data_IF_713966681791
#
_entry.id   IF_713966681791
#
_cell.length_a   1.000
_cell.length_b   1.000
_cell.length_c   1.000
_cell.angle_alpha   90.00
_cell.angle_beta   90.00
_cell.angle_gamma   90.00
#
_symmetry.space_group_name_H-M   'P 1'
#
loop_
_entity.id
_entity.type
_entity.pdbx_description
1 polymer ?
#
# COMPACT_ATOMS: atom_id res chain seq x y z
N UNK A 1 32.56 26.84 11.58
CA UNK A 1 32.00 25.19 11.73
C UNK A 1 30.59 25.75 10.71
N UNK A 2 30.88 25.10 9.30
CA UNK A 2 29.58 24.37 8.78
C UNK A 2 29.17 23.07 8.82
N UNK A 3 27.92 22.91 8.71
CA UNK A 3 26.82 21.87 8.95
C UNK A 3 27.45 21.00 7.96
N UNK A 4 27.67 19.12 8.73
CA UNK A 4 27.66 18.12 7.60
C UNK A 4 26.81 18.18 6.41
N UNK A 5 27.23 17.80 5.28
CA UNK A 5 26.33 17.49 4.13
C UNK A 5 25.33 15.89 4.16
N UNK A 6 24.36 16.42 4.24
CA UNK A 6 23.18 15.04 4.42
C UNK A 6 23.87 13.74 2.89
N UNK A 7 23.82 13.16 3.41
CA UNK A 7 24.53 11.64 2.54
C UNK A 7 22.94 11.55 1.74
N UNK A 8 23.08 11.38 0.76
CA UNK A 8 21.80 11.08 -0.08
C UNK A 8 22.08 9.73 -0.61
N UNK A 9 21.35 8.62 0.09
CA UNK A 9 21.13 6.97 -0.03
C UNK A 9 20.92 6.78 -1.59
N UNK A 10 21.93 6.17 -1.87
CA UNK A 10 21.98 5.98 -3.75
C UNK A 10 21.05 4.72 -3.47
N UNK A 11 19.83 4.26 -4.10
CA UNK A 11 19.79 2.93 -4.69
C UNK A 11 19.98 2.62 -5.93
N UNK A 12 20.89 1.35 -6.10
CA UNK A 12 21.60 0.74 -6.74
C UNK A 12 20.96 -0.92 -6.77
N UNK A 13 20.01 -1.39 -7.71
CA UNK A 13 19.55 -2.44 -8.13
C UNK A 13 20.55 -3.21 -8.75
N UNK A 14 20.74 -4.89 -8.25
CA UNK A 14 21.66 -5.41 -9.11
C UNK A 14 21.31 -6.37 -10.38
N UNK A 15 21.91 -6.25 -11.01
CA UNK A 15 21.29 -6.53 -12.41
C UNK A 15 21.18 -8.05 -12.28
N UNK A 16 20.08 -8.58 -12.79
CA UNK A 16 19.78 -10.17 -12.70
C UNK A 16 20.34 -10.84 -13.56
N UNK A 17 21.39 -11.58 -12.80
CA UNK A 17 22.07 -12.13 -14.23
C UNK A 17 21.06 -13.82 -14.43
N UNK A 18 20.57 -13.57 -15.13
CA UNK A 18 19.97 -15.19 -16.38
C UNK A 18 20.92 -16.20 -16.15
N UNK A 19 20.66 -17.45 -15.33
CA UNK A 19 21.65 -19.04 -15.58
C UNK A 19 20.03 -19.68 -16.48
N UNK A 20 20.38 -19.70 -18.00
CA UNK A 20 19.37 -21.33 -17.72
C UNK A 20 20.16 -22.46 -16.95
N UNK A 21 19.10 -23.48 -17.42
CA UNK A 21 19.22 -25.02 -16.80
C UNK A 21 19.03 -24.91 -14.88
N UNK A 22 17.77 -25.30 -14.77
CA UNK A 22 17.33 -26.90 -13.59
C UNK A 22 15.91 -26.80 -13.31
N UNK A 23 15.53 -27.97 -13.97
CA UNK A 23 14.65 -28.15 -14.21
C UNK A 23 14.69 -29.39 -13.06
N UNK A 24 13.94 -29.56 -11.80
CA UNK A 24 14.08 -30.40 -10.87
C UNK A 24 12.69 -31.48 -11.41
N UNK A 25 13.00 -32.80 -11.56
CA UNK A 25 11.72 -33.87 -11.51
C UNK A 25 10.90 -33.97 -10.65
N UNK A 26 10.06 -33.57 -10.10
CA UNK A 26 9.19 -34.41 -9.40
C UNK A 26 8.16 -35.68 -9.70
N UNK A 27 9.00 -36.44 -8.59
CA UNK A 27 8.20 -37.94 -8.41
C UNK A 27 7.61 -37.90 -7.33
N UNK A 28 6.22 -38.35 -8.25
CA UNK A 28 4.83 -38.67 -7.22
C UNK A 28 4.59 -39.90 -6.44
N UNK A 29 5.08 -39.86 -5.09
CA UNK A 29 5.02 -41.13 -4.39
C UNK A 29 5.05 -41.24 -2.67
N UNK A 30 3.99 -41.33 -2.30
CA UNK A 30 3.62 -41.83 -0.69
C UNK A 30 3.57 -40.94 0.12
N UNK A 31 2.33 -40.13 0.53
CA UNK A 31 1.60 -39.70 1.32
C UNK A 31 0.37 -40.52 1.87
N UNK A 32 0.13 -41.55 2.17
CA UNK A 32 -0.64 -42.46 2.43
C UNK A 32 -1.73 -41.58 4.15
N UNK A 33 -2.82 -41.20 3.75
CA UNK A 33 -3.36 -40.41 5.11
C UNK A 33 -4.04 -41.51 6.40
N UNK A 34 -3.57 -41.79 7.43
CA UNK A 34 -4.70 -42.58 8.62
C UNK A 34 -4.51 -41.38 9.73
N UNK A 35 -5.16 -41.30 10.24
CA UNK A 35 -5.78 -40.93 11.61
C UNK A 35 -5.90 -39.35 11.85
N UNK A 36 -6.57 -38.87 11.74
CA UNK A 36 -7.35 -37.42 12.32
C UNK A 36 -8.81 -37.48 12.36
N UNK A 37 -9.35 -38.13 13.55
CA UNK A 37 -10.71 -38.22 13.54
C UNK A 37 -11.38 -36.47 14.55
N UNK A 38 -11.40 -35.46 13.66
CA UNK A 38 -12.50 -34.74 14.39
C UNK A 38 -13.55 -34.35 13.60
N UNK A 39 -14.80 -34.62 14.18
CA UNK A 39 -15.74 -35.02 13.40
C UNK A 39 -16.26 -33.78 13.07
N UNK A 40 -16.11 -33.40 11.64
CA UNK A 40 -16.91 -32.37 10.85
C UNK A 40 -18.60 -32.29 10.76
N UNK A 41 -19.36 -33.14 11.24
CA UNK A 41 -20.70 -33.55 10.55
C UNK A 41 -22.11 -32.30 11.54
N UNK A 42 -20.90 -31.35 12.56
CA UNK A 42 -21.55 -30.27 13.18
C UNK A 42 -21.44 -29.19 12.43
N UNK A 43 -20.86 -29.10 11.29
CA UNK A 43 -20.72 -27.69 10.68
C UNK A 43 -21.65 -27.21 9.44
N UNK A 44 -22.77 -28.57 9.03
CA UNK A 44 -23.19 -27.98 7.81
C UNK A 44 -24.64 -27.65 7.92
N UNK A 45 -25.07 -27.44 9.54
CA UNK A 45 -26.51 -27.01 9.51
C UNK A 45 -26.66 -25.27 9.53
N UNK A 46 -26.21 -24.61 9.08
CA UNK A 46 -26.12 -23.23 8.86
C UNK A 46 -25.98 -22.54 7.25
N UNK A 47 -26.82 -23.12 6.47
CA UNK A 47 -26.73 -22.36 5.09
C UNK A 47 -28.33 -21.85 5.55
N UNK A 48 -28.40 -20.83 6.06
CA UNK A 48 -29.54 -19.97 5.79
C UNK A 48 -28.36 -18.83 5.29
N UNK A 49 -28.99 -18.41 4.50
CA UNK A 49 -28.73 -16.78 3.67
C UNK A 49 -28.51 -15.76 5.05
N UNK A 50 -27.60 -15.19 4.29
CA UNK A 50 -27.37 -13.89 5.08
C UNK A 50 -27.14 -12.80 3.90
N UNK A 51 -27.92 -11.69 4.19
CA UNK A 51 -27.76 -10.53 4.19
C UNK A 51 -26.80 -10.28 4.55
N UNK A 52 -25.50 -9.85 4.14
CA UNK A 52 -24.33 -9.72 4.74
C UNK A 52 -23.53 -7.96 4.84
N UNK A 53 -24.52 -7.34 5.57
CA UNK A 53 -23.86 -5.83 5.68
C UNK A 53 -23.86 -5.48 6.84
N UNK A 54 -23.88 -6.60 7.89
CA UNK A 54 -23.59 -6.69 9.27
C UNK A 54 -22.69 -7.37 9.98
N UNK A 55 -21.11 -7.10 9.51
CA UNK A 55 -19.95 -7.80 9.90
C UNK A 55 -18.99 -6.70 10.20
N UNK A 56 -18.69 -6.31 11.23
CA UNK A 56 -17.79 -5.07 11.81
C UNK A 56 -18.31 -3.71 11.72
N UNK A 57 -19.47 -3.90 13.18
CA UNK A 57 -19.68 -2.80 13.74
C UNK A 57 -18.35 -3.40 15.21
N UNK A 58 -17.01 -2.75 14.82
CA UNK A 58 -15.95 -3.08 15.94
C UNK A 58 -16.42 -1.87 16.34
N UNK A 59 -17.17 -1.69 17.62
CA UNK A 59 -17.64 -0.75 18.49
C UNK A 59 -16.99 0.66 18.84
N UNK A 60 -17.16 1.58 18.30
CA UNK A 60 -17.05 2.86 18.39
C UNK A 60 -17.90 3.11 19.57
N UNK A 61 -17.42 2.93 20.73
CA UNK A 61 -17.49 3.38 21.73
C UNK A 61 -16.45 3.78 22.58
N UNK A 62 -15.86 5.04 22.08
CA UNK A 62 -14.82 5.77 22.45
C UNK A 62 -15.35 7.27 22.67
N UNK A 63 -16.46 7.46 23.40
CA UNK A 63 -16.46 8.72 24.01
C UNK A 63 -16.58 10.17 22.87
N UNK A 64 -17.28 10.95 22.48
CA UNK A 64 -17.81 11.80 21.84
C UNK A 64 -17.16 13.68 21.88
N UNK A 65 -15.58 13.29 22.10
CA UNK A 65 -15.13 14.60 23.05
C UNK A 65 -13.52 14.72 22.41
N UNK A 66 -13.18 14.04 21.37
CA UNK A 66 -12.11 14.31 20.78
C UNK A 66 -11.76 13.80 19.42
N UNK A 67 -12.78 14.21 18.26
CA UNK A 67 -13.21 14.09 17.27
C UNK A 67 -12.91 15.24 16.94
N UNK A 68 -12.25 16.28 17.27
CA UNK A 68 -11.23 17.80 17.11
C UNK A 68 -9.75 17.70 15.94
N UNK A 69 -9.41 16.40 16.27
CA UNK A 69 -7.96 15.95 15.75
C UNK A 69 -7.99 15.67 14.20
N UNK A 70 -6.92 17.26 13.87
CA UNK A 70 -6.45 17.31 12.26
C UNK A 70 -6.64 15.55 11.48
N UNK A 71 -6.86 15.45 10.71
CA UNK A 71 -6.76 14.03 9.85
C UNK A 71 -4.65 13.79 9.92
N UNK A 72 -4.04 14.67 9.50
CA UNK A 72 -3.27 14.23 9.15
C UNK A 72 -1.98 13.86 10.44
N UNK A 73 -2.27 14.39 11.69
CA UNK A 73 -1.86 14.39 13.10
C UNK A 73 -2.03 12.56 13.48
N UNK A 74 -3.44 12.34 13.07
CA UNK A 74 -4.10 10.98 13.61
C UNK A 74 -3.41 10.04 12.49
N UNK A 75 -2.89 10.03 11.45
CA UNK A 75 -2.60 9.51 10.61
C UNK A 75 -1.32 9.07 10.82
N UNK A 76 -0.34 10.30 11.12
CA UNK A 76 1.15 10.11 11.46
C UNK A 76 1.15 9.35 12.98
N UNK A 77 0.08 9.81 13.87
CA UNK A 77 0.21 8.74 15.36
C UNK A 77 0.12 7.34 14.72
N UNK A 78 -1.07 7.13 13.76
CA UNK A 78 -1.66 5.69 14.26
C UNK A 78 -0.34 4.77 13.20
N UNK A 79 -0.04 5.72 12.11
CA UNK A 79 1.53 5.31 11.54
C UNK A 79 2.52 4.50 12.34
N UNK A 80 3.22 5.32 13.67
CA UNK A 80 3.65 5.53 14.24
C UNK A 80 3.50 3.91 15.18
N UNK A 81 1.89 4.26 15.90
CA UNK A 81 1.41 2.67 16.64
C UNK A 81 2.00 1.51 16.01
N UNK A 82 1.36 1.54 14.76
CA UNK A 82 1.43 0.09 13.76
C UNK A 82 2.97 -0.16 13.77
N UNK A 83 3.51 0.95 13.50
CA UNK A 83 5.39 0.37 13.18
C UNK A 83 5.22 0.16 14.56
N UNK A 84 5.40 0.45 15.75
CA UNK A 84 5.70 0.01 17.01
C UNK A 84 5.12 -1.84 17.20
N UNK A 85 4.11 -1.74 16.77
CA UNK A 85 2.96 -3.24 16.87
C UNK A 85 3.87 -4.03 16.32
N UNK A 86 4.42 -4.01 14.87
CA UNK A 86 5.74 -4.56 14.21
C UNK A 86 6.97 -4.74 14.92
N UNK A 87 7.15 -3.97 15.25
CA UNK A 87 8.50 -3.86 16.27
C UNK A 87 8.41 -4.85 17.49
N UNK A 88 7.70 -4.55 18.18
CA UNK A 88 7.30 -4.94 19.37
C UNK A 88 6.87 -6.99 19.24
N UNK A 89 6.04 -6.82 18.62
CA UNK A 89 5.42 -8.06 18.30
C UNK A 89 6.14 -9.11 17.13
N UNK A 90 6.74 -8.53 16.27
CA UNK A 90 7.50 -9.12 14.79
C UNK A 90 6.11 -9.05 13.74
N UNK A 91 6.45 -9.68 12.55
CA UNK A 91 5.37 -9.50 11.14
C UNK A 91 4.45 -9.74 11.56
N UNK A 92 3.21 -9.21 11.45
CA UNK A 92 1.46 -9.98 11.82
C UNK A 92 1.87 -11.02 9.96
N UNK A 93 0.65 -11.99 10.68
CA UNK A 93 0.70 -13.37 9.57
C UNK A 93 -0.57 -13.18 9.81
N UNK A 94 -1.11 -14.91 9.05
CA UNK A 94 -2.58 -15.12 9.24
C UNK A 94 -2.02 -16.47 9.57
N UNK A 95 -3.28 -17.71 10.56
CA UNK A 95 -2.33 -18.62 10.73
C UNK A 95 -3.06 -19.73 9.15
N UNK A 96 -1.73 -20.71 9.20
CA UNK A 96 -1.90 -21.59 7.99
C UNK A 96 -3.12 -22.21 7.48
N UNK A 97 -3.71 -21.62 6.17
CA UNK A 97 -5.18 -22.19 5.62
C UNK A 97 -6.17 -21.32 5.99
N UNK A 98 -5.84 -20.53 7.09
CA UNK A 98 -6.59 -19.63 7.37
C UNK A 98 -6.84 -18.22 7.21
N UNK A 99 -7.72 -17.19 7.30
CA UNK A 99 -7.97 -15.91 7.48
C UNK A 99 -7.74 -15.19 9.17
N UNK A 100 -7.32 -16.02 9.91
CA UNK A 100 -7.52 -15.58 11.18
C UNK A 100 -6.01 -14.42 11.51
N UNK A 101 -6.03 -13.64 11.63
CA UNK A 101 -4.93 -12.62 11.60
C UNK A 101 -4.03 -13.06 13.40
N UNK A 102 -2.59 -13.06 13.21
CA UNK A 102 -2.43 -13.60 14.38
C UNK A 102 -0.69 -13.10 14.32
N UNK A 103 -0.27 -13.06 15.48
CA UNK A 103 1.15 -12.38 15.47
C UNK A 103 2.08 -13.05 15.20
N UNK A 104 3.36 -13.16 14.91
CA UNK A 104 4.56 -14.21 14.66
C UNK A 104 4.82 -14.70 15.97
N UNK A 105 4.76 -16.53 16.05
CA UNK A 105 5.61 -16.90 16.88
C UNK A 105 6.96 -16.72 17.14
N UNK A 106 7.19 -15.96 16.63
CA UNK A 106 8.77 -15.53 17.50
C UNK A 106 9.02 -14.30 17.89
N UNK A 107 9.44 -14.17 19.46
CA UNK A 107 9.31 -13.13 19.96
C UNK A 107 10.60 -12.57 18.92
N UNK A 108 10.29 -11.17 18.94
CA UNK A 108 11.08 -10.32 17.84
C UNK A 108 12.64 -9.85 18.92
N UNK A 109 13.99 -9.81 18.83
CA UNK A 109 14.97 -9.10 19.19
C UNK A 109 14.49 -7.67 19.51
N UNK A 110 14.72 -7.35 20.57
CA UNK A 110 14.25 -6.02 20.69
C UNK A 110 15.11 -4.76 20.50
N UNK A 111 16.39 -4.96 20.29
CA UNK A 111 17.32 -4.15 19.25
C UNK A 111 17.39 -4.07 17.77
N UNK A 112 16.60 -4.71 17.09
CA UNK A 112 16.37 -4.53 16.02
C UNK A 112 14.76 -4.18 15.17
N UNK A 113 15.11 -3.31 14.41
CA UNK A 113 14.16 -2.39 13.69
C UNK A 113 13.30 -3.29 12.97
N UNK A 114 12.06 -3.15 12.92
CA UNK A 114 10.99 -3.72 11.89
C UNK A 114 11.26 -3.10 10.49
N UNK A 115 12.09 -4.35 9.66
CA UNK A 115 12.32 -4.10 7.87
C UNK A 115 10.95 -3.37 7.33
N UNK A 116 11.21 -2.66 6.07
CA UNK A 116 9.75 -1.87 5.67
C UNK A 116 9.25 -3.22 5.41
N UNK A 117 9.82 -4.45 4.61
CA UNK A 117 9.11 -5.55 4.24
C UNK A 117 8.48 -6.45 5.58
N UNK A 118 8.78 -6.29 6.70
CA UNK A 118 7.62 -6.40 7.81
C UNK A 118 6.39 -6.01 8.04
N UNK A 119 6.65 -4.46 7.80
CA UNK A 119 5.38 -3.40 8.48
C UNK A 119 4.67 -4.05 6.84
N UNK A 120 4.87 -4.47 5.63
CA UNK A 120 3.95 -4.37 4.20
C UNK A 120 3.57 -5.55 4.68
N UNK A 121 4.57 -6.59 5.25
CA UNK A 121 3.80 -8.30 5.46
C UNK A 121 2.70 -7.96 6.42
N UNK A 122 2.97 -7.53 7.51
CA UNK A 122 1.54 -7.14 8.32
C UNK A 122 0.53 -6.55 8.10
N UNK A 123 0.52 -5.48 7.05
CA UNK A 123 -1.05 -4.45 6.66
C UNK A 123 -1.30 -5.42 5.55
N UNK A 124 -0.64 -6.28 4.77
CA UNK A 124 -0.99 -7.07 3.66
C UNK A 124 -1.98 -8.01 4.34
N UNK A 125 -1.38 -8.93 5.40
CA UNK A 125 -2.18 -9.98 6.32
C UNK A 125 -3.34 -9.36 7.18
N UNK A 126 -3.43 -8.29 7.83
CA UNK A 126 -4.15 -7.45 8.35
C UNK A 126 -5.59 -6.81 7.06
N UNK A 127 -4.92 -6.75 5.90
CA UNK A 127 -6.16 -6.13 5.02
C UNK A 127 -6.54 -7.74 4.74
N UNK A 128 -5.91 -9.08 4.49
CA UNK A 128 -6.38 -10.11 4.07
C UNK A 128 -7.49 -10.74 4.96
N UNK A 129 -7.26 -10.01 6.45
CA UNK A 129 -8.23 -10.40 7.33
C UNK A 129 -9.40 -9.98 7.49
N UNK A 130 -9.65 -8.42 7.33
CA UNK A 130 -10.48 -8.10 7.05
C UNK A 130 -11.79 -8.13 7.31
N UNK A 131 -12.33 -9.54 6.30
CA UNK A 131 -13.88 -9.97 6.43
C UNK A 131 -14.13 -10.97 6.66
N UNK A 132 -13.31 -11.43 7.63
CA UNK A 132 -12.89 -12.91 8.03
C UNK A 132 -13.03 -12.92 9.85
N UNK A 133 -14.00 -13.55 10.55
CA UNK A 133 -14.25 -13.82 12.18
C UNK A 133 -12.82 -13.87 12.76
N UNK A 134 -12.83 -13.10 13.60
CA UNK A 134 -11.08 -12.86 14.33
C UNK A 134 -11.62 -13.62 15.85
N UNK A 135 -10.43 -14.48 16.63
CA UNK A 135 -10.54 -14.81 17.50
C UNK A 135 -10.31 -13.64 18.61
N UNK A 136 -10.58 -13.42 20.07
CA UNK A 136 -10.77 -12.53 20.95
C UNK A 136 -9.61 -12.82 21.36
N UNK A 137 -8.36 -11.30 21.60
CA UNK A 137 -7.38 -11.19 22.07
C UNK A 137 -6.45 -10.15 21.52
N UNK A 138 -5.03 -10.20 21.69
CA UNK A 138 -3.88 -8.93 22.03
C UNK A 138 -4.20 -8.68 20.32
N UNK A 139 -4.17 -10.26 19.08
CA UNK A 139 -4.01 -9.87 17.48
C UNK A 139 -5.09 -9.05 17.36
N UNK A 140 -6.18 -9.58 17.68
CA UNK A 140 -7.65 -8.22 17.29
C UNK A 140 -7.78 -6.88 17.39
N UNK A 141 -6.89 -6.92 18.54
CA UNK A 141 -6.66 -5.37 19.00
C UNK A 141 -5.42 -4.47 18.00
N UNK A 142 -4.78 -5.64 17.59
CA UNK A 142 -3.44 -5.01 16.61
C UNK A 142 -4.72 -4.81 15.33
N UNK A 143 -4.91 -5.69 14.60
CA UNK A 143 -5.75 -5.37 13.62
C UNK A 143 -6.75 -4.52 13.66
N UNK A 144 -7.62 -4.14 14.83
CA UNK A 144 -8.41 -2.97 15.12
C UNK A 144 -7.52 -1.39 14.56
N UNK A 145 -5.90 -1.58 14.88
CA UNK A 145 -5.52 -0.39 14.76
C UNK A 145 -4.84 -0.07 13.28
N UNK A 146 -4.67 -1.37 12.62
CA UNK A 146 -4.18 -1.41 11.22
C UNK A 146 -5.38 -1.03 10.60
N UNK A 147 -6.48 -1.58 11.13
CA UNK A 147 -7.99 -0.91 10.04
C UNK A 147 -8.20 0.81 10.60
N UNK A 148 -7.98 1.10 11.68
CA UNK A 148 -7.66 2.51 11.70
C UNK A 148 -7.12 3.23 10.68
N UNK A 149 -5.86 3.06 11.32
CA UNK A 149 -4.58 3.70 10.31
C UNK A 149 -4.85 3.63 8.48
N UNK A 150 -6.02 2.27 8.02
CA UNK A 150 -6.07 2.33 6.27
C UNK A 150 -7.59 3.00 6.07
N UNK A 151 -8.07 3.32 7.54
CA UNK A 151 -9.21 4.59 7.04
C UNK A 151 -8.86 5.79 7.38
N UNK A 152 -8.21 6.07 8.04
CA UNK A 152 -7.59 7.11 7.61
C UNK A 152 -6.54 7.89 7.17
N UNK A 153 -5.35 6.38 6.28
CA UNK A 153 -5.16 6.92 4.80
C UNK A 153 -5.68 7.20 4.24
N UNK A 154 -6.85 6.49 3.96
CA UNK A 154 -8.18 6.75 2.83
C UNK A 154 -8.38 8.26 2.94
N UNK A 155 -8.81 8.30 4.24
CA UNK A 155 -9.31 10.04 4.46
C UNK A 155 -8.58 11.14 3.96
N UNK A 156 -7.02 10.65 4.53
CA UNK A 156 -5.97 11.80 4.26
C UNK A 156 -5.73 11.66 2.75
N UNK A 157 -5.37 10.79 1.71
CA UNK A 157 -5.82 10.52 0.77
C UNK A 157 -6.69 11.61 0.02
N UNK A 158 -7.80 11.25 0.28
CA UNK A 158 -9.18 12.05 -0.09
C UNK A 158 -9.34 13.65 0.14
N UNK A 159 -8.44 14.07 1.79
CA UNK A 159 -8.18 15.29 1.85
C UNK A 159 -7.20 15.82 1.34
N UNK A 160 -6.25 15.45 0.56
CA UNK A 160 -5.22 15.76 -0.23
C UNK A 160 -5.28 16.05 -1.58
N UNK A 161 -6.20 15.23 -2.07
CA UNK A 161 -6.79 14.98 -3.83
C UNK A 161 -7.81 15.87 -3.85
N UNK A 162 -8.72 16.52 -3.14
CA UNK A 162 -9.66 17.14 -2.87
C UNK A 162 -9.22 18.71 -2.75
N UNK A 163 -8.04 19.08 -1.86
CA UNK A 163 -7.43 20.33 -2.16
C UNK A 163 -6.53 20.75 -3.54
N UNK A 164 -6.60 19.65 -3.80
CA UNK A 164 -5.75 20.24 -5.73
C UNK A 164 -4.40 20.23 -5.43
N UNK A 165 -3.83 20.77 -4.66
CA UNK A 165 -2.73 21.62 -4.74
C UNK A 165 -1.06 20.81 -5.24
N UNK A 166 -1.32 19.22 -5.22
CA UNK A 166 -0.28 18.25 -6.21
C UNK A 166 -0.05 18.95 -7.17
N UNK A 167 1.16 19.10 -8.10
CA UNK A 167 1.84 19.22 -9.19
C UNK A 167 1.03 17.69 -9.94
N UNK A 168 1.21 17.66 -11.23
CA UNK A 168 0.89 16.75 -11.83
C UNK A 168 1.68 15.61 -11.72
N UNK A 169 3.33 16.05 -11.66
CA UNK A 169 4.08 14.94 -11.58
C UNK A 169 4.04 14.69 -10.45
N UNK A 170 4.00 14.79 -8.99
CA UNK A 170 4.05 14.28 -7.39
C UNK A 170 2.72 13.67 -8.12
N UNK A 171 1.51 13.98 -8.13
CA UNK A 171 0.18 13.25 -8.28
C UNK A 171 0.66 11.99 -9.48
N UNK A 172 1.06 12.15 -10.57
CA UNK A 172 1.09 10.97 -11.69
C UNK A 172 2.11 9.79 -10.86
N UNK A 173 3.07 10.40 -9.83
CA UNK A 173 4.04 9.10 -9.44
C UNK A 173 3.21 8.48 -8.19
N UNK A 174 2.02 9.64 -7.20
CA UNK A 174 1.69 8.78 -6.46
C UNK A 174 0.94 7.90 -6.79
N UNK A 175 -0.13 8.16 -7.88
CA UNK A 175 -0.92 7.53 -8.50
C UNK A 175 -0.19 5.84 -8.84
N UNK A 176 0.86 6.29 -10.00
CA UNK A 176 1.68 5.23 -10.30
C UNK A 176 1.95 4.20 -9.07
N UNK A 177 2.27 4.96 -7.56
CA UNK A 177 2.57 3.76 -7.07
C UNK A 177 1.32 3.13 -6.11
N UNK A 178 0.02 4.00 -6.15
CA UNK A 178 -0.95 3.16 -6.05
C UNK A 178 -1.10 2.09 -6.93
N UNK A 179 -0.97 2.11 -8.26
CA UNK A 179 -1.30 0.92 -9.42
C UNK A 179 -0.17 -0.08 -8.88
N UNK A 180 1.21 -0.04 -8.01
CA UNK A 180 1.98 -1.40 -8.06
C UNK A 180 1.63 -2.01 -6.96
N UNK A 181 0.74 -1.38 -5.90
CA UNK A 181 -0.20 -1.89 -4.87
C UNK A 181 -1.22 -2.47 -5.33
N UNK A 182 -2.20 -2.56 -6.66
CA UNK A 182 -3.42 -2.91 -7.15
C UNK A 182 -3.34 -3.76 -7.27
N UNK A 183 -4.62 -5.15 -6.49
CA UNK A 183 -5.42 -6.52 -6.55
C UNK A 183 -6.01 -6.23 -7.66
N UNK A 184 -5.34 -7.07 -8.81
CA UNK A 184 -6.33 -7.37 -9.74
C UNK A 184 -6.97 -8.69 -9.55
N UNK A 185 -8.28 -8.50 -9.95
CA UNK A 185 -8.78 -9.76 -9.60
C UNK A 185 -8.69 -10.87 -10.50
N UNK A 186 -8.74 -12.17 -10.21
CA UNK A 186 -7.68 -13.13 -10.93
C UNK A 186 -9.27 -13.47 -12.25
N UNK A 187 -10.62 -13.09 -11.94
CA UNK A 187 -11.20 -13.47 -12.62
C UNK A 187 -11.60 -11.97 -13.91
N UNK A 188 -11.00 -11.35 -13.94
CA UNK A 188 -10.83 -10.44 -14.81
C UNK A 188 -9.08 -10.01 -15.56
N UNK A 189 -8.66 -10.74 -15.04
CA UNK A 189 -6.74 -10.73 -15.83
C UNK A 189 -6.60 -9.83 -17.18
N UNK A 190 -7.96 -10.74 -18.25
CA UNK A 190 -7.35 -10.73 -19.40
C UNK A 190 -7.54 -8.98 -20.45
N UNK A 191 -8.18 -8.00 -19.60
CA UNK A 191 -8.55 -7.00 -19.84
C UNK A 191 -8.55 -5.74 -19.02
N UNK A 192 -8.37 -5.87 -18.31
CA UNK A 192 -8.33 -4.49 -16.99
C UNK A 192 -7.89 -2.83 -17.79
N UNK A 193 -8.53 -2.11 -17.50
CA UNK A 193 -8.46 -1.02 -18.19
C UNK A 193 -7.24 -0.53 -17.02
N UNK A 194 -7.04 -0.55 -15.97
CA UNK A 194 -5.85 -0.35 -14.96
C UNK A 194 -4.74 -0.16 -15.88
N UNK A 195 -4.09 -1.52 -16.43
CA UNK A 195 -3.05 -1.98 -17.01
C UNK A 195 -2.36 -1.12 -17.88
N UNK A 196 -3.77 -0.59 -19.22
CA UNK A 196 -3.17 0.66 -19.97
C UNK A 196 -3.29 1.57 -19.51
N UNK A 197 -4.02 2.14 -18.41
CA UNK A 197 -4.06 3.43 -18.20
C UNK A 197 -2.87 3.38 -16.84
N UNK A 198 -2.07 2.36 -16.44
CA UNK A 198 -0.89 2.78 -15.72
C UNK A 198 0.45 2.79 -16.89
N UNK A 199 0.55 2.04 -17.53
CA UNK A 199 1.35 1.94 -18.93
C UNK A 199 1.12 3.60 -18.97
N UNK A 200 0.46 3.75 -20.08
CA UNK A 200 0.15 4.85 -20.51
C UNK A 200 0.62 6.23 -19.59
N UNK A 201 0.14 6.66 -18.36
CA UNK A 201 0.68 7.06 -17.20
C UNK A 201 2.33 7.12 -17.09
N UNK A 202 3.17 5.84 -17.06
CA UNK A 202 4.39 5.64 -17.19
C UNK A 202 5.10 6.03 -18.21
N UNK A 203 4.70 6.16 -19.08
CA UNK A 203 5.40 6.51 -20.55
C UNK A 203 5.17 8.02 -20.42
N UNK A 204 3.87 8.75 -19.43
CA UNK A 204 4.01 10.32 -20.12
C UNK A 204 4.86 10.41 -18.76
N UNK A 205 4.98 10.14 -17.53
CA UNK A 205 5.84 10.48 -16.78
C UNK A 205 7.41 10.48 -16.83
N UNK A 206 7.77 9.45 -17.46
CA UNK A 206 9.01 9.20 -17.87
C UNK A 206 9.71 10.54 -19.00
N UNK A 207 8.23 11.29 -19.82
CA UNK A 207 8.91 12.16 -20.87
C UNK A 207 9.06 13.52 -19.47
N UNK A 208 8.67 13.24 -18.20
CA UNK A 208 8.69 14.38 -17.58
C UNK A 208 10.36 14.77 -17.44
N UNK A 209 10.88 15.78 -17.18
CA UNK A 209 12.32 16.52 -16.35
C UNK A 209 12.59 15.38 -15.52
N UNK A 210 12.88 14.40 -15.29
CA UNK A 210 13.03 13.99 -13.57
C UNK A 210 13.92 14.90 -12.51
N UNK A 211 13.10 15.28 -11.51
CA UNK A 211 13.77 16.58 -10.53
C UNK A 211 14.94 15.58 -9.95
N UNK A 212 15.07 14.45 -10.42
CA UNK A 212 16.53 14.14 -9.25
C UNK A 212 17.47 13.67 -10.82
N UNK A 213 17.44 14.62 -11.33
CA UNK A 213 18.00 14.04 -13.01
C UNK A 213 19.54 14.75 -12.69
N UNK A 214 20.59 14.89 -11.48
CA UNK A 214 21.98 15.24 -11.23
C UNK A 214 23.30 15.43 -12.72
N UNK A 215 22.12 14.96 -13.77
CA UNK A 215 22.77 15.39 -15.05
C UNK A 215 22.34 15.82 -16.20
N UNK A 216 22.67 17.31 -16.03
CA UNK A 216 22.18 17.66 -17.46
C UNK A 216 23.69 19.19 -17.94
N UNK A 217 24.55 17.70 -17.74
CA UNK A 217 26.13 18.00 -18.36
C UNK A 217 25.73 18.06 -20.31
N UNK A 218 25.78 19.07 -20.65
CA UNK A 218 25.23 19.34 -22.65
C UNK A 218 24.28 20.40 -22.77
N UNK A 219 25.00 21.66 -22.24
CA UNK A 219 24.05 23.46 -22.57
C UNK A 219 24.19 23.76 -24.08
N UNK A 220 24.49 23.07 -24.97
CA UNK A 220 24.78 23.05 -25.86
C UNK A 220 23.60 22.76 -27.37
N UNK A 221 22.25 22.37 -26.45
CA UNK A 221 21.53 22.20 -27.56
C UNK A 221 20.69 23.65 -27.61
N UNK A 222 20.95 24.56 -28.19
CA UNK A 222 19.98 25.81 -27.75
C UNK A 222 19.21 26.40 -29.58
N UNK A 223 18.80 24.94 -30.17
CA UNK A 223 17.96 25.12 -31.30
C UNK A 223 16.88 24.08 -31.33
N UNK A 224 16.10 24.30 -30.21
CA UNK A 224 14.63 23.06 -30.68
C UNK A 224 13.88 23.73 -29.26
N UNK A 225 13.98 24.89 -29.17
CA UNK A 225 12.76 25.50 -27.90
C UNK A 225 11.19 24.85 -27.82
N UNK A 226 10.73 25.16 -29.36
CA UNK A 226 9.09 24.62 -29.51
C UNK A 226 8.84 23.48 -29.37
N UNK A 227 9.33 22.15 -29.43
CA UNK A 227 9.55 20.90 -29.82
C UNK A 227 9.16 20.63 -28.22
N UNK A 228 9.91 21.07 -27.46
CA UNK A 228 10.15 20.72 -25.39
C UNK A 228 8.95 20.92 -24.95
N UNK A 229 8.05 22.33 -25.31
CA UNK A 229 7.36 22.72 -24.94
C UNK A 229 5.61 21.57 -25.07
N UNK A 230 5.69 21.64 -26.19
CA UNK A 230 4.61 20.88 -26.55
C UNK A 230 4.50 19.14 -25.90
N UNK A 231 5.58 18.90 -25.85
CA UNK A 231 6.52 17.49 -25.47
C UNK A 231 5.54 17.35 -24.39
N UNK A 232 6.13 18.21 -23.27
CA UNK A 232 5.71 18.39 -22.14
C UNK A 232 4.29 18.68 -21.49
N UNK A 233 3.54 19.96 -22.20
CA UNK A 233 2.05 20.03 -22.44
C UNK A 233 1.48 18.62 -22.42
N UNK A 234 1.69 17.62 -23.57
CA UNK A 234 1.14 16.91 -23.73
C UNK A 234 1.65 15.81 -23.00
N UNK A 235 2.84 15.70 -22.37
CA UNK A 235 2.91 14.78 -21.06
C UNK A 235 2.18 14.87 -19.48
N UNK A 236 1.97 16.36 -19.37
CA UNK A 236 0.96 16.54 -18.62
C UNK A 236 -0.45 16.75 -18.58
N UNK A 237 -1.11 16.71 -20.06
CA UNK A 237 -2.31 16.22 -20.31
C UNK A 237 -2.55 14.54 -19.99
N UNK A 238 -1.53 14.06 -20.33
CA UNK A 238 -2.02 12.50 -20.52
C UNK A 238 -1.59 12.23 -18.99
N UNK A 239 -0.35 12.47 -18.11
CA UNK A 239 -0.69 12.66 -16.54
C UNK A 239 -1.89 12.92 -16.38
N UNK A 240 -2.36 13.77 -16.56
CA UNK A 240 -3.78 13.98 -16.10
C UNK A 240 -5.05 13.68 -16.15
N UNK A 241 -4.96 12.96 -17.23
CA UNK A 241 -6.09 12.12 -17.76
C UNK A 241 -6.05 10.71 -16.82
N UNK A 242 -4.48 9.76 -17.52
CA UNK A 242 -4.50 8.79 -16.74
C UNK A 242 -5.46 9.02 -14.99
N UNK A 243 -4.09 9.72 -14.60
CA UNK A 243 -3.92 9.95 -13.41
C UNK A 243 -5.79 9.99 -12.79
N UNK A 244 -6.64 10.77 -13.26
CA UNK A 244 -7.67 10.71 -12.69
C UNK A 244 -8.80 9.31 -12.59
N UNK A 245 -8.53 8.71 -14.15
CA UNK A 245 -9.10 7.69 -14.40
C UNK A 245 -8.67 6.31 -13.22
N UNK A 246 -7.08 6.76 -12.80
CA UNK A 246 -7.17 5.45 -12.07
C UNK A 246 -7.61 6.04 -10.80
N UNK A 247 -7.55 7.13 -10.15
CA UNK A 247 -8.27 7.77 -9.54
C UNK A 247 -9.94 7.51 -8.93
N UNK A 248 -10.37 7.87 -10.17
CA UNK A 248 -12.07 7.29 -9.94
C UNK A 248 -12.16 5.67 -10.27
N UNK A 249 -11.33 4.80 -10.33
CA UNK A 249 -11.48 3.44 -10.57
C UNK A 249 -11.18 3.29 -9.06
N UNK A 250 -10.26 3.70 -8.14
CA UNK A 250 -9.57 3.22 -6.96
C UNK A 250 -10.97 3.66 -6.38
N UNK A 251 -11.38 5.06 -6.12
CA UNK A 251 -12.44 5.42 -5.32
C UNK A 251 -14.00 4.38 -5.86
N UNK A 252 -14.18 4.24 -7.01
CA UNK A 252 -15.06 3.56 -6.92
C UNK A 252 -15.30 2.32 -6.53
N UNK A 253 -13.78 1.57 -6.36
CA UNK A 253 -13.79 0.32 -5.46
C UNK A 253 -13.47 0.43 -3.72
N UNK A 254 -13.55 1.90 -3.38
CA UNK A 254 -13.73 2.24 -1.82
C UNK A 254 -12.33 2.10 -1.43
N UNK A 255 -11.19 2.05 -2.49
CA UNK A 255 -10.06 1.70 -2.10
C UNK A 255 -9.20 0.51 -1.76
N UNK A 256 -10.31 -0.43 -1.45
CA UNK A 256 -10.01 -2.05 -0.98
C UNK A 256 -9.48 -2.56 -1.50
N UNK A 257 -9.36 -2.28 -3.35
CA UNK A 257 -7.83 -3.07 -4.03
C UNK A 257 -6.97 -2.74 -3.69
N UNK A 258 -6.46 -1.43 -3.39
CA UNK A 258 -5.18 -0.88 -3.29
C UNK A 258 -4.53 -1.73 -1.79
N UNK A 259 -2.85 -1.84 -2.24
CA UNK A 259 -2.64 -2.67 -0.91
C UNK A 259 -2.30 -1.71 0.03
N UNK A 260 -2.89 -1.59 1.47
CA UNK A 260 -2.74 -1.12 2.31
C UNK A 260 -1.17 -0.15 2.45
N UNK A 261 -0.33 -0.90 2.58
CA UNK A 261 1.35 -0.32 2.74
C UNK A 261 1.29 0.37 1.14
N UNK A 262 1.02 0.27 0.10
CA UNK A 262 1.28 1.44 -0.81
C UNK A 262 0.39 2.57 -0.70
N UNK A 263 -1.04 2.54 -0.12
CA UNK A 263 -1.60 3.91 0.34
C UNK A 263 -0.97 4.46 1.10
N UNK A 264 -0.43 3.52 2.25
CA UNK A 264 0.13 4.33 3.07
C UNK A 264 1.29 5.10 3.14
N UNK A 265 1.69 4.71 2.37
CA UNK A 265 3.54 5.46 1.49
C UNK A 265 3.44 6.83 0.56
N UNK A 266 2.17 6.12 -0.27
CA UNK A 266 1.68 7.59 -1.22
C UNK A 266 1.17 8.68 0.00
N UNK A 267 0.14 8.27 0.71
CA UNK A 267 -0.23 9.27 1.40
C UNK A 267 0.89 10.39 2.42
N UNK A 268 1.86 9.12 3.15
CA UNK A 268 2.95 10.12 3.92
C UNK A 268 3.67 10.93 3.03
N UNK A 269 4.09 10.19 1.38
CA UNK A 269 5.03 11.01 0.64
C UNK A 269 4.39 12.40 0.10
N UNK A 270 2.74 12.18 -0.19
CA UNK A 270 2.32 13.77 -0.53
C UNK A 270 2.13 14.45 0.23
N UNK A 271 1.90 13.92 1.89
CA UNK A 271 1.77 14.53 2.96
C UNK A 271 2.83 15.78 2.97
N UNK A 272 4.33 14.87 3.21
CA UNK A 272 5.56 15.51 3.42
C UNK A 272 5.93 16.53 2.15
N UNK A 273 5.24 16.07 0.63
CA UNK A 273 5.75 16.89 -0.13
C UNK A 273 4.53 18.42 -0.49
N UNK A 274 3.79 18.45 0.74
CA UNK A 274 2.60 19.65 0.74
C UNK A 274 3.24 19.97 2.06
N UNK A 275 4.67 19.90 3.02
CA UNK A 275 4.50 20.57 4.21
C UNK A 275 3.22 20.28 5.29
N UNK A 276 2.69 19.59 5.10
CA UNK A 276 1.27 19.43 5.85
C UNK A 276 1.11 19.01 7.45
N UNK A 277 2.72 18.14 7.90
CA UNK A 277 3.27 17.96 8.95
C UNK A 277 3.50 19.07 9.69
N UNK A 278 3.79 20.32 9.05
CA UNK A 278 4.60 21.64 10.03
C UNK A 278 3.68 22.68 10.65
N UNK A 279 1.91 22.53 9.79
CA UNK A 279 0.97 23.69 10.15
C UNK A 279 0.24 23.69 11.76
N UNK A 280 0.80 22.95 12.54
CA UNK A 280 0.22 23.30 13.75
C UNK A 280 0.99 23.31 15.17
N UNK A 281 3.11 22.62 14.76
CA UNK A 281 3.36 24.39 16.24
C UNK A 281 3.82 25.66 16.27
#
# INVERSE_FOLDING_TARGET
>A
MGPPKGSQARFVFPAREMTPDHTPEYTSGNLTPETSHTKLTELEKATATPDSTAYLQIGETTSSTADDERLLPRFFRLLDQSKALVNTHGPHTTYAGTNVFARAPIVRNETEQASIKDFATSLAAAQDCIESAQLDGAAREDLATFLRLSRTTSEVLEGILDSSDLDFETLGWGVYGLCAGYMVSTARREASPILAYKKRLHDALQKMPSINSTVRKNLDSVACCGGKIDVLAKANREIHICANLLLQQFRREEWRRVRWYHAVAVAKRWADHLDLWNEGS
#
